data_IF_772033083335
#
_entry.id   IF_772033083335
#
_cell.length_a   1.000
_cell.length_b   1.000
_cell.length_c   1.000
_cell.angle_alpha   90.00
_cell.angle_beta   90.00
_cell.angle_gamma   90.00
#
_symmetry.space_group_name_H-M   'P 1'
#
loop_
_entity.id
_entity.type
_entity.pdbx_description
1 polymer ?
#
# COMPACT_ATOMS: atom_id res chain seq x y z
N UNK A 1 37.15 7.12 -15.17
CA UNK A 1 36.27 6.98 -15.43
C UNK A 1 35.56 5.80 -14.89
N UNK A 2 36.13 4.81 -15.82
CA UNK A 2 35.71 2.98 -15.19
C UNK A 2 34.98 3.09 -13.84
N UNK A 3 35.98 3.15 -12.71
CA UNK A 3 35.53 3.52 -11.12
C UNK A 3 34.59 4.00 -11.04
N UNK A 4 34.01 4.85 -11.66
CA UNK A 4 33.06 5.65 -11.08
C UNK A 4 31.94 5.48 -11.32
N UNK A 5 31.66 4.85 -12.78
CA UNK A 5 30.74 3.94 -13.28
C UNK A 5 30.12 2.55 -12.31
N UNK A 6 31.22 1.82 -11.95
CA UNK A 6 30.85 0.80 -10.96
C UNK A 6 30.80 1.03 -9.91
N UNK A 7 31.19 2.20 -9.57
CA UNK A 7 30.79 2.65 -7.86
C UNK A 7 28.95 3.21 -8.18
N UNK A 8 28.62 3.55 -9.24
CA UNK A 8 27.32 3.97 -9.41
C UNK A 8 26.55 3.08 -9.86
N UNK A 9 26.49 2.05 -10.39
CA UNK A 9 26.10 0.65 -10.82
C UNK A 9 25.56 -0.03 -9.38
N UNK A 10 26.80 -0.20 -8.94
CA UNK A 10 27.08 -0.88 -7.30
C UNK A 10 25.74 -0.45 -6.35
N UNK A 11 25.77 1.12 -6.29
CA UNK A 11 25.11 1.80 -5.17
C UNK A 11 23.76 1.73 -5.60
N UNK A 12 23.51 2.00 -7.35
CA UNK A 12 21.89 1.84 -7.86
C UNK A 12 21.49 0.30 -7.55
N UNK A 13 22.14 -0.93 -8.10
CA UNK A 13 21.87 -2.41 -7.57
C UNK A 13 21.73 -2.78 -5.66
N UNK A 14 22.41 -1.82 -4.87
CA UNK A 14 22.19 -2.04 -3.49
C UNK A 14 20.90 -0.97 -2.92
N UNK A 15 20.57 0.00 -3.94
CA UNK A 15 19.60 0.64 -3.56
C UNK A 15 18.15 -0.12 -4.29
N UNK A 16 18.21 -0.76 -5.18
CA UNK A 16 16.98 -1.60 -5.50
C UNK A 16 16.97 -2.49 -4.70
N UNK A 17 17.92 -3.75 -4.16
CA UNK A 17 17.94 -4.89 -3.30
C UNK A 17 17.28 -4.08 -1.86
N UNK A 18 17.58 -3.02 -1.11
CA UNK A 18 16.88 -2.67 -0.03
C UNK A 18 15.49 -1.96 -0.52
N UNK A 19 14.78 -2.13 -1.05
CA UNK A 19 13.22 -2.07 -1.29
C UNK A 19 13.04 -0.43 -2.08
N UNK A 20 13.94 -0.39 -3.14
CA UNK A 20 13.96 0.99 -3.75
C UNK A 20 14.01 2.37 -2.95
N UNK A 21 13.20 2.44 -1.84
CA UNK A 21 13.30 3.20 -1.17
C UNK A 21 14.10 3.35 0.02
N UNK A 22 15.06 2.23 0.71
CA UNK A 22 15.78 2.58 1.61
C UNK A 22 15.18 2.87 2.92
N UNK A 23 13.98 2.61 3.31
CA UNK A 23 13.27 2.74 4.66
C UNK A 23 12.33 1.80 5.04
N UNK A 24 12.61 2.09 6.52
CA UNK A 24 12.40 0.74 7.07
C UNK A 24 10.57 0.32 7.13
N UNK A 25 10.13 -0.24 6.50
CA UNK A 25 8.47 -0.79 6.41
C UNK A 25 8.03 -1.34 7.65
N UNK A 26 7.17 -0.12 8.56
CA UNK A 26 6.69 -0.29 9.95
C UNK A 26 5.19 -0.93 9.72
N UNK A 27 4.56 -0.65 8.70
CA UNK A 27 2.94 -1.17 8.18
C UNK A 27 3.43 -2.94 7.43
N UNK A 28 4.47 -3.36 6.92
CA UNK A 28 5.05 -4.66 6.51
C UNK A 28 4.24 -5.61 7.46
N UNK A 29 3.63 -6.89 6.53
CA UNK A 29 2.72 -7.52 7.55
C UNK A 29 3.87 -8.42 8.59
N UNK A 30 4.91 -8.92 8.00
CA UNK A 30 5.98 -9.60 8.94
C UNK A 30 6.76 -8.84 10.01
N UNK A 31 6.55 -7.75 10.21
CA UNK A 31 6.77 -6.52 11.44
C UNK A 31 6.07 -7.01 12.73
N UNK A 32 4.88 -8.15 12.30
CA UNK A 32 3.93 -7.60 13.53
C UNK A 32 2.81 -7.24 13.09
N UNK A 33 2.54 -6.20 12.30
CA UNK A 33 1.77 -5.45 11.60
C UNK A 33 0.59 -6.19 11.21
N UNK A 34 -0.36 -5.72 11.91
CA UNK A 34 -1.90 -6.39 11.60
C UNK A 34 -3.01 -6.06 11.18
N UNK A 35 -4.31 -6.61 10.67
CA UNK A 35 -5.14 -5.61 10.04
C UNK A 35 -6.61 -5.67 11.05
N UNK A 36 -6.95 -4.60 11.40
CA UNK A 36 -8.27 -4.38 12.38
C UNK A 36 -9.73 -4.30 11.53
N UNK A 37 -9.80 -5.82 11.10
CA UNK A 37 -11.13 -5.91 10.18
C UNK A 37 -12.15 -5.43 10.96
N UNK A 38 -12.73 -4.85 11.93
CA UNK A 38 -13.66 -4.51 12.21
C UNK A 38 -13.85 -2.91 11.62
N UNK A 39 -12.59 -2.36 11.10
CA UNK A 39 -12.29 -0.83 10.83
C UNK A 39 -12.05 -1.20 9.63
N UNK A 40 -11.91 -2.13 8.86
CA UNK A 40 -11.12 -2.31 7.50
C UNK A 40 -11.92 -2.89 6.53
N UNK A 41 -12.82 -2.33 5.31
CA UNK A 41 -13.44 -2.69 3.98
C UNK A 41 -13.05 -4.01 3.71
N UNK A 42 -14.34 -4.66 3.36
CA UNK A 42 -14.30 -6.30 3.36
C UNK A 42 -13.88 -6.23 1.65
N UNK A 43 -13.20 -7.29 1.28
CA UNK A 43 -12.38 -7.68 0.23
C UNK A 43 -13.20 -8.01 -1.05
N UNK A 44 -13.09 -8.00 -2.16
CA UNK A 44 -13.99 -8.10 -3.10
C UNK A 44 -14.69 -9.60 -3.20
N UNK A 45 -16.20 -9.66 -3.16
CA UNK A 45 -16.41 -10.63 -3.98
C UNK A 45 -17.52 -10.77 -4.86
N UNK A 46 -16.97 -11.20 -5.91
CA UNK A 46 -17.30 -11.39 -7.28
C UNK A 46 -19.09 -11.85 -7.28
N UNK A 47 -19.98 -11.53 -7.87
CA UNK A 47 -21.41 -11.62 -7.30
C UNK A 47 -21.79 -13.08 -7.33
N UNK A 48 -22.08 -13.45 -6.43
CA UNK A 48 -22.19 -15.13 -6.51
C UNK A 48 -24.08 -15.36 -7.28
N UNK A 49 -24.42 -15.42 -8.72
CA UNK A 49 -25.80 -15.63 -9.81
C UNK A 49 -25.36 -17.16 -9.66
N UNK A 50 -26.73 -17.03 -10.49
CA UNK A 50 -26.57 -18.43 -11.23
C UNK A 50 -25.09 -18.90 -12.32
N UNK A 51 -24.98 -18.20 -13.54
CA UNK A 51 -23.74 -18.06 -14.28
C UNK A 51 -22.35 -18.64 -13.58
N UNK A 52 -22.07 -17.60 -12.86
CA UNK A 52 -20.95 -17.14 -12.03
C UNK A 52 -20.36 -18.68 -11.09
N UNK A 53 -21.59 -19.18 -10.84
CA UNK A 53 -21.95 -20.73 -10.16
C UNK A 53 -21.66 -22.01 -10.56
N UNK A 54 -22.16 -21.94 -11.78
CA UNK A 54 -22.16 -22.79 -12.87
C UNK A 54 -21.14 -23.35 -13.57
N UNK A 55 -20.22 -21.45 -13.70
CA UNK A 55 -19.64 -21.44 -14.82
C UNK A 55 -17.88 -21.83 -13.79
N UNK A 56 -17.95 -21.09 -12.83
CA UNK A 56 -16.54 -21.42 -11.80
C UNK A 56 -16.33 -19.87 -11.97
N UNK A 57 -16.97 -18.78 -12.19
CA UNK A 57 -16.12 -17.41 -12.73
C UNK A 57 -16.26 -16.90 -11.87
N UNK A 58 -16.01 -17.14 -10.51
CA UNK A 58 -15.94 -16.20 -9.41
C UNK A 58 -14.62 -15.93 -9.46
N UNK A 59 -14.00 -14.77 -9.40
CA UNK A 59 -13.16 -13.66 -8.98
C UNK A 59 -13.15 -13.63 -7.41
N UNK A 60 -12.71 -13.71 -6.75
CA UNK A 60 -12.21 -13.24 -4.76
C UNK A 60 -11.35 -12.64 -5.12
N UNK A 61 -11.42 -11.65 -5.07
CA UNK A 61 -10.01 -10.70 -4.02
C UNK A 61 -9.52 -11.03 -3.00
N UNK A 62 -8.03 -10.75 -3.18
CA UNK A 62 -7.20 -11.21 -2.12
C UNK A 62 -7.67 -10.47 -0.49
N UNK A 63 -7.13 -10.70 0.66
CA UNK A 63 -7.43 -10.28 1.86
C UNK A 63 -7.01 -8.94 1.77
N UNK A 64 -7.15 -8.38 2.82
CA UNK A 64 -6.72 -6.74 3.51
C UNK A 64 -5.19 -7.16 3.67
N UNK A 65 -4.73 -7.75 4.24
CA UNK A 65 -3.31 -8.10 4.91
C UNK A 65 -2.18 -8.01 3.07
N UNK A 66 -3.08 -8.49 2.01
CA UNK A 66 -2.24 -8.89 1.20
C UNK A 66 -1.13 -7.06 0.49
N UNK A 67 -1.96 -5.98 0.90
CA UNK A 67 -1.86 -4.67 0.64
C UNK A 67 0.02 -4.25 1.96
N UNK A 68 -0.31 -5.59 2.90
CA UNK A 68 0.94 -5.11 3.55
C UNK A 68 2.18 -6.28 3.30
N UNK A 69 2.37 -6.59 2.18
CA UNK A 69 3.21 -7.67 1.82
C UNK A 69 3.88 -7.37 0.98
N UNK A 70 5.29 -7.28 0.29
CA UNK A 70 6.16 -6.89 -0.91
C UNK A 70 5.66 -7.55 -2.61
N UNK A 71 4.93 -8.19 -2.42
CA UNK A 71 4.48 -8.53 -3.48
C UNK A 71 3.29 -7.38 -4.25
N UNK A 72 3.94 -7.03 -5.55
CA UNK A 72 3.30 -5.99 -6.46
C UNK A 72 2.89 -6.85 -7.68
N UNK A 73 2.94 -7.83 -8.03
CA UNK A 73 2.77 -8.48 -9.46
C UNK A 73 1.24 -8.30 -9.56
N UNK A 74 0.75 -8.39 -10.55
CA UNK A 74 -0.34 -8.62 -11.54
C UNK A 74 -1.36 -9.22 -10.39
N UNK A 75 -2.37 -8.95 -10.09
CA UNK A 75 -3.43 -9.30 -9.53
C UNK A 75 -3.11 -9.97 -8.08
N UNK A 76 -1.76 -9.61 -7.24
CA UNK A 76 -0.96 -9.59 -6.45
C UNK A 76 -2.07 -8.06 -5.21
N UNK A 77 -2.94 -7.67 -4.92
CA UNK A 77 -3.41 -6.82 -4.24
C UNK A 77 -4.52 -7.28 -3.65
N UNK A 78 -5.13 -6.12 -2.90
CA UNK A 78 -5.98 -6.80 -1.99
C UNK A 78 -7.28 -5.30 -2.62
N UNK A 79 -8.02 -6.04 -3.02
CA UNK A 79 -9.66 -4.85 -3.24
C UNK A 79 -10.88 -5.36 -3.19
N UNK A 80 -11.50 -4.47 -2.88
CA UNK A 80 -12.32 -4.06 -2.33
C UNK A 80 -14.10 -3.56 -3.33
N UNK A 81 -15.01 -3.55 -2.88
CA UNK A 81 -16.39 -3.12 -3.41
C UNK A 81 -16.08 -1.29 -3.86
N UNK A 82 -16.77 -1.00 -4.53
CA UNK A 82 -16.71 0.90 -5.37
C UNK A 82 -15.55 1.47 -4.91
N UNK A 83 -15.36 2.85 -5.09
CA UNK A 83 -14.48 3.64 -5.28
C UNK A 83 -13.86 4.08 -4.04
N UNK A 84 -14.03 3.79 -2.51
CA UNK A 84 -14.09 3.75 -1.41
C UNK A 84 -14.08 3.16 -0.50
N UNK A 85 -12.78 2.78 0.44
CA UNK A 85 -12.05 1.84 1.10
C UNK A 85 -11.49 2.53 2.25
N UNK A 86 -11.15 2.04 3.31
CA UNK A 86 -10.45 1.90 4.51
C UNK A 86 -9.79 0.45 5.21
N UNK A 87 -8.40 0.95 4.95
CA UNK A 87 -7.39 -0.14 5.56
C UNK A 87 -6.90 0.33 6.91
N UNK A 88 -7.46 -0.60 7.47
CA UNK A 88 -7.07 0.02 9.35
C UNK A 88 -6.14 -1.07 10.16
N UNK A 89 -5.13 -0.61 10.20
CA UNK A 89 -3.87 -1.55 10.43
C UNK A 89 -3.17 -0.89 12.12
N UNK A 90 -3.20 -2.34 12.68
CA UNK A 90 -2.05 -2.13 14.23
C UNK A 90 -0.88 -2.52 13.86
N UNK A 91 0.26 -1.15 13.93
CA UNK A 91 1.69 -1.33 14.06
C UNK A 91 1.89 -2.35 15.10
N UNK A 92 3.10 -3.23 14.45
CA UNK A 92 3.89 -3.94 15.26
C UNK A 92 4.75 -3.20 16.09
N UNK A 93 5.36 -2.17 16.27
CA UNK A 93 5.92 -1.39 17.08
C UNK A 93 5.04 0.16 17.19
N UNK A 94 4.76 1.32 18.06
CA UNK A 94 4.47 2.42 18.08
C UNK A 94 5.80 3.05 17.44
N UNK A 95 4.89 3.60 16.42
CA UNK A 95 6.50 4.87 15.61
C UNK A 95 5.63 6.16 15.61
N UNK A 96 6.61 7.54 15.03
CA UNK A 96 5.90 8.82 14.08
C UNK A 96 6.37 8.28 13.18
N UNK A 97 5.63 8.15 12.73
CA UNK A 97 5.41 7.95 10.78
C UNK A 97 6.33 9.37 10.33
N UNK A 98 7.16 9.09 9.29
CA UNK A 98 7.60 10.56 8.79
C UNK A 98 7.44 10.62 6.91
N UNK A 99 6.93 9.00 6.33
CA UNK A 99 6.73 9.36 5.05
C UNK A 99 5.43 8.09 5.04
N UNK A 100 4.71 8.05 4.02
CA UNK A 100 3.92 7.25 3.56
C UNK A 100 3.92 6.64 2.50
N UNK A 101 4.20 5.28 1.73
CA UNK A 101 4.48 5.05 0.78
C UNK A 101 3.44 4.11 -0.23
N UNK A 102 3.06 4.16 -1.44
CA UNK A 102 1.99 3.62 -1.93
C UNK A 102 2.97 2.79 -2.97
N UNK A 103 2.50 1.84 -2.95
CA UNK A 103 2.68 0.95 -4.61
C UNK A 103 1.79 0.10 -5.29
N UNK A 104 2.11 0.44 -6.53
CA UNK A 104 1.19 -0.60 -7.81
C UNK A 104 1.93 -0.78 -8.73
N UNK A 105 1.09 -1.98 -9.36
CA UNK A 105 1.62 -2.15 -10.68
C UNK A 105 2.16 -1.41 -11.76
N UNK A 106 2.87 -1.35 -12.26
CA UNK A 106 3.34 -0.47 -13.36
C UNK A 106 2.12 -0.44 -14.27
N UNK A 107 1.87 0.49 -15.32
CA UNK A 107 0.94 1.15 -16.22
C UNK A 107 1.52 -0.15 -17.32
N UNK A 108 2.66 -0.31 -17.84
CA UNK A 108 3.11 -1.37 -18.89
C UNK A 108 2.98 -2.77 -18.44
N UNK A 109 2.22 -3.12 -17.08
CA UNK A 109 1.95 -4.49 -16.81
C UNK A 109 0.61 -4.93 -17.01
N UNK A 110 -0.63 -4.05 -17.29
CA UNK A 110 -1.76 -3.97 -17.02
C UNK A 110 -2.59 -3.59 -17.99
N UNK A 111 -3.68 -4.05 -18.26
CA UNK A 111 -4.76 -3.93 -19.11
C UNK A 111 -5.31 -2.50 -18.89
N UNK A 112 -5.63 -2.13 -17.54
CA UNK A 112 -6.50 -1.16 -17.12
C UNK A 112 -5.96 -0.61 -15.40
N UNK A 113 -5.54 0.79 -15.53
CA UNK A 113 -4.28 1.09 -14.15
C UNK A 113 -5.59 1.91 -13.37
N UNK A 114 -6.89 2.14 -14.12
CA UNK A 114 -7.99 3.03 -13.33
C UNK A 114 -8.51 2.55 -11.56
N UNK A 115 -7.78 0.78 -11.77
CA UNK A 115 -8.46 0.85 -10.62
C UNK A 115 -7.51 0.98 -9.23
N UNK A 116 -6.20 1.61 -9.84
CA UNK A 116 -5.74 2.20 -8.75
C UNK A 116 -5.87 3.17 -7.65
N UNK A 117 -5.67 3.29 -6.43
CA UNK A 117 -6.61 4.59 -5.28
C UNK A 117 -5.79 6.18 -6.02
N UNK A 118 -6.32 6.74 -6.12
CA UNK A 118 -6.52 8.56 -6.17
C UNK A 118 -6.09 8.94 -4.91
N UNK A 119 -7.13 9.53 -4.19
CA UNK A 119 -7.26 10.47 -2.95
C UNK A 119 -7.15 9.60 -1.74
N UNK A 120 -6.02 9.63 -1.17
CA UNK A 120 -5.11 9.18 0.25
C UNK A 120 -5.06 9.68 1.20
N UNK A 121 -6.01 9.88 2.46
CA UNK A 121 -6.04 9.87 3.38
C UNK A 121 -5.37 9.42 4.41
N UNK A 122 -4.31 9.38 5.39
CA UNK A 122 -3.85 8.93 6.38
C UNK A 122 -3.78 9.66 7.50
N UNK A 123 -4.50 8.51 8.93
CA UNK A 123 -4.81 8.97 9.90
C UNK A 123 -3.89 7.94 11.09
N UNK A 124 -3.79 8.90 11.92
CA UNK A 124 -3.36 7.88 13.05
C UNK A 124 -4.25 8.04 14.26
N UNK A 125 -3.68 7.45 15.33
CA UNK A 125 -4.97 7.27 16.43
C UNK A 125 -3.54 7.79 17.65
N UNK A 126 -3.59 9.13 18.29
CA UNK A 126 -3.11 9.38 19.41
C UNK A 126 -2.98 9.12 20.78
N UNK A 127 -2.32 9.12 21.84
CA UNK A 127 -2.54 8.44 23.12
C UNK A 127 -3.42 8.81 23.55
N UNK A 128 -4.74 9.53 23.65
CA UNK A 128 -6.11 9.50 24.14
C UNK A 128 -6.88 8.90 22.91
N UNK A 129 -6.21 8.49 21.91
CA UNK A 129 -6.86 7.60 20.64
C UNK A 129 -8.25 8.73 20.14
N UNK A 130 -7.19 9.96 20.07
CA UNK A 130 -7.80 10.26 19.03
C UNK A 130 -7.72 9.96 17.83
N UNK A 131 -8.02 10.06 16.57
CA UNK A 131 -8.19 10.75 14.88
C UNK A 131 -7.18 11.31 14.53
N UNK A 132 -6.21 11.25 14.54
CA UNK A 132 -5.27 12.63 13.93
C UNK A 132 -5.05 12.62 12.33
N UNK A 133 -5.59 13.32 11.52
CA UNK A 133 -4.62 13.35 10.47
C UNK A 133 -3.18 13.81 9.74
N UNK A 134 -3.00 12.76 9.25
CA UNK A 134 -1.12 12.55 9.25
C UNK A 134 -0.48 12.77 7.95
N UNK A 135 -1.36 12.65 7.08
CA UNK A 135 -1.30 13.05 5.47
C UNK A 135 -2.60 13.16 4.79
N UNK A 136 -2.81 14.02 3.44
CA UNK A 136 -3.37 14.03 2.33
C UNK A 136 -2.37 14.18 1.32
N UNK A 137 -3.31 13.27 0.21
CA UNK A 137 -2.39 12.99 -1.02
C UNK A 137 -2.90 12.49 -2.26
N UNK A 138 -2.33 12.85 -3.58
CA UNK A 138 -2.84 11.93 -4.90
C UNK A 138 -1.70 11.27 -5.17
N UNK A 139 -2.55 9.97 -5.36
CA UNK A 139 -1.50 9.00 -5.95
C UNK A 139 -1.35 8.98 -7.41
N UNK A 140 -0.93 8.82 -8.12
CA UNK A 140 -0.65 8.97 -9.63
C UNK A 140 -0.13 7.76 -10.47
N UNK A 141 -1.05 7.04 -10.57
CA UNK A 141 -0.47 5.45 -11.38
C UNK A 141 0.62 5.67 -12.78
N UNK A 142 0.14 6.94 -13.50
CA UNK A 142 0.92 7.21 -14.59
C UNK A 142 2.42 7.58 -14.61
N UNK A 143 2.82 8.18 -13.24
CA UNK A 143 4.24 8.67 -13.16
C UNK A 143 5.24 7.65 -12.64
N UNK A 144 5.17 7.17 -11.29
CA UNK A 144 5.69 6.14 -10.76
C UNK A 144 5.01 5.20 -10.00
N UNK A 145 5.15 3.76 -10.16
CA UNK A 145 4.60 2.29 -9.47
C UNK A 145 4.63 2.40 -8.26
N UNK A 146 5.85 3.29 -7.63
CA UNK A 146 6.10 3.32 -6.35
C UNK A 146 5.78 4.41 -5.58
N UNK A 147 5.15 5.50 -5.01
CA UNK A 147 5.53 6.63 -4.98
C UNK A 147 5.64 7.17 -2.97
N UNK A 148 6.54 8.11 -2.67
CA UNK A 148 6.15 7.95 -0.90
C UNK A 148 5.79 9.85 -0.77
N UNK A 149 4.65 9.92 0.31
CA UNK A 149 4.64 11.00 0.82
C UNK A 149 4.72 11.36 2.25
N UNK A 150 4.97 12.88 2.26
CA UNK A 150 5.28 13.21 3.97
C UNK A 150 3.82 13.12 4.95
N UNK A 151 4.54 12.71 5.80
CA UNK A 151 3.60 12.96 7.09
C UNK A 151 3.75 14.49 7.61
N UNK A 152 2.85 14.57 8.36
CA UNK A 152 2.23 15.81 8.53
C UNK A 152 3.23 15.80 10.51
N UNK A 153 3.98 16.22 10.33
CA UNK A 153 4.70 15.71 11.75
C UNK A 153 3.91 17.12 12.87
N UNK A 154 3.54 17.79 12.67
CA UNK A 154 2.91 18.87 13.37
C UNK A 154 2.10 18.01 14.70
N UNK A 155 1.12 16.93 13.85
CA UNK A 155 -0.24 16.58 15.04
C UNK A 155 -0.04 15.83 15.37
N UNK A 156 1.17 15.10 15.63
CA UNK A 156 1.10 13.70 16.81
C UNK A 156 2.51 14.45 18.44
N UNK A 157 2.57 15.63 18.35
CA UNK A 157 3.18 16.12 19.37
C UNK A 157 2.71 17.22 20.56
N UNK A 158 1.26 17.17 20.12
CA UNK A 158 0.08 17.61 20.94
C UNK A 158 -0.71 17.04 21.60
#
# INVERSE_FOLDING_TARGET
MKKIIQNLVKELMEKYTKDSIGHFDYALASTGTKIVRSLTTSDYHSPNNFVSRWFNLGIKGKPPITALTPDVSFGNCWSFHNDKGVLTIALGKSTIPTDFTIDHISQNLTLDISSAPKNISVYGFNKESDKVLLSSFIFDPHLNPTQSFPASVTSFLH
#
